data_IF_969366973091
#
_entry.id   IF_969366973091
#
_cell.length_a   1.000
_cell.length_b   1.000
_cell.length_c   1.000
_cell.angle_alpha   90.00
_cell.angle_beta   90.00
_cell.angle_gamma   90.00
#
_symmetry.space_group_name_H-M   'P 1'
#
loop_
_entity.id
_entity.type
_entity.pdbx_description
1 polymer ?
#
# COMPACT_ATOMS: atom_id res chain seq x y z
N UNK A 1 35.38 15.76 10.40
CA UNK A 1 34.21 15.98 9.88
C UNK A 1 33.11 15.64 10.46
N UNK A 2 32.35 16.68 9.95
CA UNK A 2 30.78 16.68 10.57
C UNK A 2 29.63 15.90 9.89
N UNK A 3 28.79 15.60 10.90
CA UNK A 3 27.52 13.82 10.97
C UNK A 3 26.95 14.70 9.84
N UNK A 4 26.37 13.78 8.69
CA UNK A 4 25.07 14.52 7.95
C UNK A 4 23.84 14.65 9.19
N UNK A 5 23.50 15.59 8.91
CA UNK A 5 22.23 15.69 9.70
C UNK A 5 20.89 14.42 9.45
N UNK A 6 20.22 13.77 9.88
CA UNK A 6 19.36 12.67 9.69
C UNK A 6 18.11 13.08 8.62
N UNK A 7 17.92 14.59 8.28
CA UNK A 7 16.96 14.92 7.67
C UNK A 7 17.78 15.02 6.10
N UNK A 8 19.37 15.57 6.16
CA UNK A 8 19.92 14.68 4.51
C UNK A 8 19.75 13.42 4.77
N UNK A 9 20.17 12.81 5.06
CA UNK A 9 20.16 10.81 5.37
C UNK A 9 18.38 10.59 4.70
N UNK A 10 17.60 10.94 5.05
CA UNK A 10 16.18 10.81 4.49
C UNK A 10 15.71 10.91 3.14
N UNK A 11 16.03 12.39 2.70
CA UNK A 11 16.12 12.70 1.68
C UNK A 11 16.84 11.97 0.44
N UNK A 12 18.53 11.60 0.66
CA UNK A 12 19.05 10.57 0.16
C UNK A 12 18.18 8.90 0.22
N UNK A 13 17.99 8.82 1.22
CA UNK A 13 16.89 7.31 1.29
C UNK A 13 15.85 7.68 0.20
N UNK A 14 14.81 8.67 0.23
CA UNK A 14 14.10 8.59 -1.06
C UNK A 14 14.16 8.93 -2.45
N UNK A 15 15.34 9.27 -2.31
CA UNK A 15 16.59 9.67 -3.97
C UNK A 15 16.56 7.95 -3.99
N UNK A 16 17.34 7.55 -3.86
CA UNK A 16 17.30 5.78 -3.41
C UNK A 16 15.95 5.41 -4.48
N UNK A 17 15.05 5.27 -3.37
CA UNK A 17 13.54 4.84 -3.59
C UNK A 17 12.96 5.35 -5.10
N UNK A 18 13.74 6.25 -5.63
CA UNK A 18 13.07 6.97 -6.63
C UNK A 18 13.51 6.69 -8.19
N UNK A 19 15.03 6.48 -7.70
CA UNK A 19 16.14 6.31 -9.11
C UNK A 19 16.96 4.68 -9.42
N UNK A 20 16.53 4.24 -8.18
CA UNK A 20 17.62 2.93 -8.15
C UNK A 20 17.12 1.78 -9.12
N UNK A 21 17.50 1.57 -10.13
CA UNK A 21 16.79 1.10 -11.46
C UNK A 21 17.76 -0.52 -11.72
N UNK A 22 18.68 -0.80 -11.26
CA UNK A 22 20.04 -2.02 -11.24
C UNK A 22 19.22 -2.93 -10.55
N UNK A 23 19.51 -4.35 -11.26
CA UNK A 23 18.81 -5.52 -10.91
C UNK A 23 19.37 -5.85 -9.47
N UNK A 24 21.26 -5.03 -9.43
CA UNK A 24 21.64 -5.65 -7.32
C UNK A 24 22.83 -4.41 -8.09
N UNK A 25 23.07 -3.98 -6.70
CA UNK A 25 24.33 -2.86 -6.73
C UNK A 25 24.64 -2.83 -4.95
N UNK A 26 25.71 -2.50 -4.49
CA UNK A 26 26.15 -2.38 -3.32
C UNK A 26 25.94 -0.74 -3.62
N UNK A 27 25.22 -0.61 -2.10
CA UNK A 27 24.45 0.71 -1.26
C UNK A 27 26.07 1.65 -1.49
N UNK A 28 27.08 1.48 -0.90
CA UNK A 28 28.50 2.43 -1.40
C UNK A 28 28.94 2.89 -2.39
N UNK A 29 29.31 1.19 -3.52
CA UNK A 29 28.85 2.07 -5.03
C UNK A 29 28.26 2.70 -5.73
N UNK A 30 26.63 2.36 -5.48
CA UNK A 30 25.41 3.36 -6.12
C UNK A 30 25.90 4.63 -5.56
N UNK A 31 26.35 4.73 -4.31
CA UNK A 31 26.12 6.29 -3.51
C UNK A 31 27.55 6.87 -4.28
N UNK A 32 28.39 6.51 -4.30
CA UNK A 32 29.82 7.13 -4.62
C UNK A 32 29.38 6.98 -6.05
N UNK A 33 28.93 5.93 -7.05
CA UNK A 33 28.31 6.82 -8.38
C UNK A 33 27.49 7.86 -8.70
N UNK A 34 26.75 8.02 -7.92
CA UNK A 34 25.37 9.02 -7.95
C UNK A 34 25.75 10.25 -7.19
N UNK A 35 26.85 10.78 -6.68
CA UNK A 35 26.76 11.34 -5.65
C UNK A 35 26.69 13.25 -6.09
N UNK A 36 26.72 13.38 -7.23
CA UNK A 36 26.73 14.48 -7.93
C UNK A 36 25.25 14.84 -8.00
N UNK A 37 24.76 13.30 -8.71
CA UNK A 37 23.43 13.39 -9.33
C UNK A 37 22.42 13.75 -8.11
N UNK A 38 23.31 13.03 -6.58
CA UNK A 38 22.06 13.15 -5.56
C UNK A 38 22.48 14.41 -4.65
N UNK A 39 22.86 15.50 -5.29
CA UNK A 39 23.49 16.70 -4.56
C UNK A 39 22.42 17.66 -5.17
N UNK A 40 23.11 17.49 -6.72
CA UNK A 40 21.96 18.59 -7.33
C UNK A 40 20.81 18.46 -7.42
N UNK A 41 20.17 17.00 -7.56
CA UNK A 41 18.69 16.63 -7.59
C UNK A 41 17.93 17.04 -6.84
N UNK A 42 18.39 16.79 -5.56
CA UNK A 42 17.82 16.83 -4.00
C UNK A 42 18.25 18.47 -3.56
N UNK A 43 19.24 19.48 -4.09
CA UNK A 43 19.36 20.98 -3.87
C UNK A 43 20.27 20.71 -2.49
N UNK A 44 20.77 19.99 -2.10
CA UNK A 44 21.61 19.85 -0.68
C UNK A 44 22.99 20.76 -0.81
N UNK A 45 22.92 21.41 0.01
CA UNK A 45 24.10 22.36 0.51
C UNK A 45 25.22 21.33 1.56
N UNK A 46 25.51 20.88 0.87
CA UNK A 46 26.90 20.03 0.79
C UNK A 46 27.53 19.51 0.02
N UNK A 47 28.90 19.19 -0.12
CA UNK A 47 29.71 18.58 -1.58
C UNK A 47 29.56 17.39 -1.72
N UNK A 48 29.84 16.59 -3.05
CA UNK A 48 29.68 15.19 -3.12
C UNK A 48 30.53 14.51 -2.56
N UNK A 49 31.49 15.06 -2.33
CA UNK A 49 32.68 14.58 -1.47
C UNK A 49 32.12 14.20 -0.20
N UNK A 50 31.40 14.84 0.40
CA UNK A 50 30.55 14.62 2.29
C UNK A 50 30.32 13.30 2.17
N UNK A 51 29.26 12.98 0.94
CA UNK A 51 28.65 11.95 0.29
C UNK A 51 28.93 10.72 1.08
N UNK A 52 30.60 10.60 0.02
CA UNK A 52 31.84 9.84 -0.28
C UNK A 52 32.35 9.62 1.24
N UNK A 53 32.90 10.29 1.76
CA UNK A 53 33.58 10.16 2.79
C UNK A 53 32.53 9.73 4.26
N UNK A 54 31.34 9.92 4.03
CA UNK A 54 30.53 9.47 4.69
C UNK A 54 29.69 8.52 5.35
N UNK A 55 28.83 8.56 4.42
CA UNK A 55 27.60 7.22 3.61
C UNK A 55 28.07 6.64 2.74
N UNK A 56 28.83 6.64 1.40
CA UNK A 56 29.22 5.90 0.89
C UNK A 56 30.61 5.05 1.16
N UNK A 57 31.12 5.50 2.43
CA UNK A 57 32.20 4.70 2.82
C UNK A 57 31.56 3.42 3.95
N UNK A 58 31.98 2.38 3.64
CA UNK A 58 31.08 1.18 4.26
C UNK A 58 31.63 1.09 6.01
N UNK A 59 32.84 1.40 5.99
CA UNK A 59 33.71 1.57 7.65
C UNK A 59 33.40 2.49 8.43
N UNK A 60 32.74 3.80 7.78
CA UNK A 60 32.38 4.84 8.50
C UNK A 60 30.91 4.67 9.64
N UNK A 61 31.01 5.41 10.83
CA UNK A 61 29.81 5.05 11.55
C UNK A 61 28.76 5.90 10.98
N UNK A 62 28.66 6.48 10.29
CA UNK A 62 27.35 7.62 9.75
C UNK A 62 26.69 6.28 8.55
N UNK A 63 27.39 5.64 7.77
CA UNK A 63 27.09 4.81 6.98
C UNK A 63 26.05 3.46 7.24
N UNK A 64 26.45 2.96 9.17
CA UNK A 64 25.38 2.34 9.43
C UNK A 64 24.75 2.64 9.91
N UNK A 65 24.72 4.17 10.44
CA UNK A 65 23.51 5.24 11.19
C UNK A 65 22.26 5.38 9.37
N UNK A 66 23.03 5.61 8.49
CA UNK A 66 22.42 5.68 7.05
C UNK A 66 21.44 4.52 6.52
N UNK A 67 22.18 3.17 6.93
CA UNK A 67 21.78 1.95 6.70
C UNK A 67 20.20 1.62 7.56
N UNK A 68 20.22 1.92 9.01
CA UNK A 68 19.04 2.22 9.23
C UNK A 68 18.10 2.60 9.24
N UNK A 69 18.29 4.31 8.46
CA UNK A 69 17.31 4.89 8.19
C UNK A 69 16.84 5.05 6.99
N UNK A 70 17.43 4.33 5.98
CA UNK A 70 17.03 3.42 4.46
C UNK A 70 16.14 2.47 4.64
N UNK A 71 16.47 1.03 6.05
CA UNK A 71 15.71 0.13 6.05
C UNK A 71 13.97 0.65 7.02
N UNK A 72 14.62 1.87 7.61
CA UNK A 72 13.13 2.14 7.87
C UNK A 72 12.43 3.21 6.79
N UNK A 73 13.04 3.62 5.90
CA UNK A 73 12.00 4.01 4.60
C UNK A 73 11.41 3.30 4.46
N UNK A 74 12.20 2.07 3.81
CA UNK A 74 11.65 0.80 3.15
C UNK A 74 10.73 0.32 3.64
N UNK A 75 10.62 -0.14 5.29
CA UNK A 75 9.58 -0.26 5.94
C UNK A 75 8.59 0.49 6.45
N UNK A 76 8.65 1.69 5.92
CA UNK A 76 7.43 2.64 6.02
C UNK A 76 6.82 2.32 3.93
N UNK A 77 7.33 2.23 3.55
CA UNK A 77 6.78 1.91 2.22
C UNK A 77 5.83 0.21 1.98
N UNK A 78 6.12 -0.45 3.07
CA UNK A 78 5.16 -1.47 3.40
C UNK A 78 4.67 -2.54 2.03
N UNK A 79 6.18 -2.67 1.73
CA UNK A 79 6.13 -3.88 0.80
C UNK A 79 5.97 -3.33 -0.61
N UNK A 80 5.65 -1.65 -1.08
CA UNK A 80 5.71 -0.69 -2.14
C UNK A 80 6.99 -0.58 -2.69
N UNK A 81 8.07 -1.04 -1.98
CA UNK A 81 9.27 -0.61 -2.36
C UNK A 81 10.01 -0.45 -3.82
N UNK A 82 10.82 -0.28 -5.13
CA UNK A 82 10.74 -1.20 -5.89
C UNK A 82 12.15 -1.84 -5.78
N UNK A 83 13.06 -1.55 -4.59
CA UNK A 83 13.66 -2.39 -4.69
C UNK A 83 13.41 -2.96 -2.32
N UNK A 84 14.97 -3.60 -2.22
CA UNK A 84 15.02 -4.65 -1.02
C UNK A 84 16.24 -4.60 -0.71
N UNK A 85 16.89 -3.88 0.69
CA UNK A 85 17.80 -4.04 0.82
C UNK A 85 18.59 -5.06 1.94
N UNK A 86 19.38 -5.85 1.18
CA UNK A 86 20.18 -6.85 2.07
C UNK A 86 21.47 -6.65 2.44
N UNK A 87 21.42 -6.77 3.69
CA UNK A 87 22.32 -6.79 4.64
C UNK A 87 23.54 -8.09 5.10
N UNK A 88 24.54 -8.33 4.15
CA UNK A 88 25.36 -8.86 4.77
C UNK A 88 26.59 -8.55 6.27
N UNK A 89 27.24 -9.46 6.54
CA UNK A 89 28.26 -8.92 8.10
C UNK A 89 29.12 -8.30 7.33
N UNK A 90 29.49 -7.84 5.38
CA UNK A 90 30.65 -6.93 5.33
C UNK A 90 30.04 -6.32 4.38
N UNK A 91 28.76 -6.30 3.64
CA UNK A 91 28.58 -5.59 2.64
C UNK A 91 26.73 -4.84 2.87
N UNK A 92 26.02 -4.19 2.34
CA UNK A 92 24.94 -3.93 2.01
C UNK A 92 24.78 -3.56 0.38
N UNK A 93 23.41 -4.62 -0.05
CA UNK A 93 23.31 -4.25 -1.37
C UNK A 93 21.75 -3.89 -1.97
N UNK A 94 21.76 -2.99 -2.36
CA UNK A 94 20.20 -2.74 -3.35
C UNK A 94 19.88 -3.58 -3.98
N UNK A 95 18.98 -4.23 -4.26
CA UNK A 95 18.77 -5.38 -5.34
C UNK A 95 17.09 -4.99 -5.39
N UNK A 96 16.58 -5.24 -6.92
CA UNK A 96 15.01 -5.42 -6.97
C UNK A 96 14.47 -5.89 -6.53
N UNK A 97 13.34 -5.25 -6.07
CA UNK A 97 12.23 -6.39 -5.69
C UNK A 97 11.27 -6.83 -6.36
N UNK A 98 10.53 -7.67 -6.39
CA UNK A 98 9.39 -8.01 -6.89
C UNK A 98 8.48 -6.97 -7.39
N UNK A 99 7.93 -6.07 -7.29
CA UNK A 99 7.52 -4.74 -7.82
C UNK A 99 8.07 -4.09 -8.87
N UNK A 100 9.59 -4.01 -8.43
CA UNK A 100 10.49 -3.53 -9.29
C UNK A 100 10.83 -4.43 -10.64
N UNK A 101 10.55 -5.32 -10.52
CA UNK A 101 10.15 -6.36 -11.83
C UNK A 101 9.69 -6.51 -11.73
N UNK A 102 7.93 -6.22 -11.54
CA UNK A 102 6.53 -6.49 -12.48
C UNK A 102 6.69 -4.62 -12.96
N UNK A 103 7.33 -3.63 -12.31
CA UNK A 103 7.51 -2.55 -13.43
C UNK A 103 8.29 -2.85 -14.52
N UNK A 104 9.49 -2.88 -14.44
CA UNK A 104 9.97 -3.57 -15.83
C UNK A 104 9.78 -4.20 -16.92
N UNK A 105 8.67 -5.34 -16.31
CA UNK A 105 8.21 -6.08 -16.86
C UNK A 105 7.30 -5.48 -18.03
N UNK A 106 6.08 -4.51 -17.46
CA UNK A 106 4.99 -3.83 -17.58
C UNK A 106 4.09 -4.09 -17.26
N UNK A 107 3.79 -5.21 -16.61
CA UNK A 107 2.78 -5.81 -15.63
C UNK A 107 1.89 -4.38 -15.37
N UNK A 108 2.67 -3.39 -14.27
CA UNK A 108 2.15 -2.55 -13.73
C UNK A 108 1.34 -1.54 -14.60
N UNK A 109 1.19 -1.04 -15.78
CA UNK A 109 1.23 -0.08 -16.54
C UNK A 109 0.11 -1.06 -17.42
N UNK A 110 0.42 -1.94 -17.97
CA UNK A 110 -0.52 -3.12 -17.64
C UNK A 110 -2.11 -2.73 -17.40
N UNK A 111 -2.05 -2.72 -15.96
CA UNK A 111 -2.72 -2.83 -15.26
C UNK A 111 -3.56 -1.65 -14.98
N UNK A 112 -2.58 -0.57 -14.55
CA UNK A 112 -3.09 0.49 -15.14
C UNK A 112 -3.91 1.22 -16.10
N UNK A 113 -3.32 0.94 -17.16
CA UNK A 113 -4.20 0.91 -18.83
C UNK A 113 -5.40 0.39 -18.57
N UNK A 114 -5.90 -0.67 -18.05
CA UNK A 114 -7.03 -1.56 -17.89
C UNK A 114 -7.84 -0.89 -16.81
N UNK A 115 -7.19 -0.31 -15.69
CA UNK A 115 -8.44 0.93 -14.98
C UNK A 115 -8.56 2.29 -16.07
N UNK A 116 -7.79 2.46 -16.44
CA UNK A 116 -8.06 3.63 -17.28
C UNK A 116 -9.17 3.38 -18.57
N UNK A 117 -9.12 1.68 -18.74
CA UNK A 117 -10.14 1.29 -20.13
C UNK A 117 -11.61 1.59 -19.47
N UNK A 118 -11.10 0.76 -17.91
CA UNK A 118 -13.00 0.67 -17.51
C UNK A 118 -13.70 1.86 -16.99
N UNK A 119 -12.81 3.05 -17.54
CA UNK A 119 -14.03 4.46 -17.26
C UNK A 119 -15.12 4.40 -18.58
N UNK A 120 -14.06 4.21 -19.60
CA UNK A 120 -15.11 3.74 -20.75
C UNK A 120 -16.44 3.49 -21.25
N UNK A 121 -16.78 2.41 -19.78
CA UNK A 121 -17.54 1.81 -19.84
C UNK A 121 -18.69 2.16 -19.21
N UNK A 122 -20.14 1.93 -19.35
CA UNK A 122 -21.27 2.05 -18.75
C UNK A 122 -21.28 1.97 -17.37
N UNK A 123 -20.93 0.70 -17.33
CA UNK A 123 -21.09 -0.20 -15.51
C UNK A 123 -19.28 -0.04 -15.26
N UNK A 124 -19.13 0.72 -14.96
CA UNK A 124 -17.66 1.56 -14.54
C UNK A 124 -17.75 1.21 -13.11
N UNK A 125 -17.90 1.58 -12.31
CA UNK A 125 -18.12 1.58 -11.01
C UNK A 125 -18.82 0.16 -10.39
N UNK A 126 -19.46 -0.66 -10.91
CA UNK A 126 -20.01 -1.73 -10.49
C UNK A 126 -18.67 -2.47 -10.85
N UNK A 127 -18.13 -2.64 -11.90
CA UNK A 127 -16.90 -3.11 -12.27
C UNK A 127 -15.84 -2.72 -11.55
N UNK A 128 -15.11 -1.70 -11.09
CA UNK A 128 -14.25 -1.26 -10.18
C UNK A 128 -14.68 -2.26 -8.64
N UNK A 129 -15.79 -1.80 -8.10
CA UNK A 129 -16.36 -2.38 -7.08
C UNK A 129 -16.18 -3.54 -6.42
N UNK A 130 -16.07 -4.77 -7.76
CA UNK A 130 -16.00 -6.56 -7.70
C UNK A 130 -14.13 -6.22 -8.41
N UNK A 131 -13.59 -5.25 -8.86
CA UNK A 131 -12.30 -5.72 -8.63
C UNK A 131 -11.49 -5.45 -7.46
N UNK A 132 -12.18 -4.19 -6.68
CA UNK A 132 -11.98 -4.51 -4.99
C UNK A 132 -12.58 -5.38 -4.43
N UNK A 133 -13.42 -6.12 -4.39
CA UNK A 133 -13.76 -7.30 -3.60
C UNK A 133 -12.55 -8.04 -4.14
N UNK A 134 -12.44 -8.41 -5.33
CA UNK A 134 -11.84 -9.94 -5.47
C UNK A 134 -10.38 -9.18 -5.01
N UNK A 135 -9.82 -8.23 -4.84
CA UNK A 135 -8.59 -7.85 -4.22
C UNK A 135 -8.58 -7.80 -3.16
N UNK A 136 -9.59 -7.54 -1.92
CA UNK A 136 -10.00 -7.86 -0.69
C UNK A 136 -9.72 -9.65 -0.24
N UNK A 137 -10.27 -10.15 -1.69
CA UNK A 137 -10.49 -12.01 -1.62
C UNK A 137 -8.32 -12.38 -1.70
N UNK A 138 -8.30 -11.85 -2.20
CA UNK A 138 -6.82 -12.35 -2.82
C UNK A 138 -5.72 -11.92 -1.51
N UNK A 139 -5.89 -10.84 -0.70
CA UNK A 139 -5.28 -10.54 0.63
C UNK A 139 -6.35 -11.19 1.96
N UNK A 140 -6.82 -12.26 1.74
CA UNK A 140 -7.16 -12.87 2.77
C UNK A 140 -8.50 -12.97 3.49
N UNK A 141 -9.12 -11.72 2.74
CA UNK A 141 -10.80 -12.01 3.11
C UNK A 141 -11.82 -12.84 3.09
N UNK A 142 -12.17 -13.72 3.88
CA UNK A 142 -13.21 -14.26 3.65
C UNK A 142 -14.75 -13.48 3.85
N UNK A 143 -15.56 -14.27 3.16
CA UNK A 143 -17.07 -13.71 2.94
C UNK A 143 -16.95 -12.73 2.14
N UNK A 144 -16.44 -12.03 1.43
CA UNK A 144 -16.68 -10.87 0.65
C UNK A 144 -17.74 -10.79 -0.55
N UNK A 145 -18.44 -9.91 0.10
CA UNK A 145 -19.97 -9.53 -1.22
C UNK A 145 -20.08 -8.22 -1.55
N UNK A 146 -20.24 -7.94 -2.78
CA UNK A 146 -21.00 -6.89 -2.99
C UNK A 146 -22.21 -6.54 -2.89
N UNK A 147 -22.67 -5.63 -1.87
CA UNK A 147 -24.11 -5.39 -1.47
C UNK A 147 -25.06 -4.83 -2.71
N UNK A 148 -26.31 -4.85 -2.71
CA UNK A 148 -27.28 -4.85 -3.90
C UNK A 148 -27.34 -3.15 -3.33
N UNK A 149 -27.55 -2.74 -4.75
CA UNK A 149 -27.46 -0.98 -4.72
C UNK A 149 -28.88 -0.58 -3.90
N UNK A 150 -29.90 -1.46 -3.95
CA UNK A 150 -30.82 -0.56 -3.79
C UNK A 150 -31.23 -0.78 -1.92
N UNK A 151 -30.15 -1.60 -1.06
CA UNK A 151 -30.44 -1.77 0.11
C UNK A 151 -29.06 -1.55 0.67
N UNK A 152 -28.00 -1.14 0.40
CA UNK A 152 -26.64 -1.06 0.65
C UNK A 152 -26.40 0.04 1.93
N UNK A 153 -27.41 0.85 2.41
CA UNK A 153 -27.22 1.49 3.47
C UNK A 153 -25.88 3.00 3.33
N UNK A 154 -25.15 2.72 2.08
CA UNK A 154 -24.16 3.44 1.42
C UNK A 154 -22.53 2.95 1.55
N UNK A 155 -22.64 1.22 2.10
CA UNK A 155 -21.49 0.13 2.00
C UNK A 155 -21.97 -0.63 1.05
N UNK A 156 -20.70 -0.45 -0.16
CA UNK A 156 -20.95 -1.03 -0.87
C UNK A 156 -19.61 -3.14 -1.31
N UNK A 157 -19.11 -2.87 -0.23
CA UNK A 157 -18.30 -4.49 0.11
C UNK A 157 -18.25 -4.65 1.43
N UNK A 158 -18.87 -6.04 1.89
CA UNK A 158 -18.74 -6.89 3.04
C UNK A 158 -17.65 -7.54 3.50
N UNK A 159 -17.09 -8.19 4.12
CA UNK A 159 -16.30 -9.42 3.83
C UNK A 159 -15.91 -9.67 5.74
N UNK A 160 -15.28 -10.21 5.94
CA UNK A 160 -14.67 -10.96 7.40
C UNK A 160 -13.11 -10.97 6.91
N UNK A 161 -12.34 -11.20 7.93
CA UNK A 161 -10.80 -11.21 8.12
C UNK A 161 -10.83 -11.97 9.52
N UNK A 162 -11.01 -13.69 9.21
CA UNK A 162 -10.87 -14.37 10.14
C UNK A 162 -9.19 -14.84 10.86
N UNK A 163 -9.10 -14.60 12.03
CA UNK A 163 -7.82 -15.08 12.74
C UNK A 163 -7.74 -16.33 13.05
N UNK A 164 -6.68 -16.60 12.40
CA UNK A 164 -5.89 -18.14 12.39
C UNK A 164 -5.88 -18.44 14.47
N UNK A 165 -6.52 -19.33 14.67
CA UNK A 165 -6.40 -19.75 16.27
C UNK A 165 -4.71 -20.19 16.59
N UNK A 166 -4.22 -18.99 17.42
CA UNK A 166 -2.98 -19.25 17.76
C UNK A 166 -2.83 -20.04 18.97
N UNK A 167 -4.00 -19.64 19.61
CA UNK A 167 -3.96 -19.82 21.27
C UNK A 167 -4.16 -21.41 21.33
N UNK A 168 -3.38 -22.10 21.93
CA UNK A 168 -3.22 -22.82 22.96
C UNK A 168 -3.83 -22.79 24.18
N UNK A 169 -5.02 -21.60 24.32
CA UNK A 169 -5.68 -20.58 25.58
C UNK A 169 -6.88 -20.78 25.54
N UNK A 170 -7.26 -21.66 25.97
CA UNK A 170 -9.07 -21.87 25.97
C UNK A 170 -9.73 -20.66 26.54
N UNK A 171 -9.23 -19.76 27.03
CA UNK A 171 -9.81 -18.70 28.10
C UNK A 171 -9.49 -17.56 26.81
N UNK A 172 -8.68 -17.18 26.36
CA UNK A 172 -8.19 -16.56 25.20
C UNK A 172 -9.19 -16.69 24.05
N UNK A 173 -9.40 -17.71 23.46
CA UNK A 173 -10.03 -18.08 22.84
C UNK A 173 -11.76 -17.94 22.74
N UNK A 174 -12.15 -17.65 23.81
CA UNK A 174 -13.07 -17.33 24.95
C UNK A 174 -13.83 -15.76 25.22
N UNK A 175 -12.15 -15.01 24.96
CA UNK A 175 -12.42 -13.65 24.85
C UNK A 175 -12.09 -12.51 23.86
N UNK A 176 -11.30 -13.70 23.04
CA UNK A 176 -10.83 -12.39 21.68
C UNK A 176 -11.78 -12.72 20.62
N UNK A 177 -12.87 -12.09 20.09
CA UNK A 177 -13.08 -12.09 18.42
C UNK A 177 -12.63 -12.73 17.79
N UNK A 178 -13.31 -14.25 17.02
CA UNK A 178 -12.60 -15.03 15.87
C UNK A 178 -11.94 -14.36 14.57
N UNK A 179 -13.12 -13.11 14.49
CA UNK A 179 -13.12 -12.36 12.83
C UNK A 179 -12.86 -11.00 13.69
N UNK A 180 -12.84 -10.61 12.40
CA UNK A 180 -13.24 -8.56 12.22
C UNK A 180 -14.52 -8.88 10.90
N UNK A 181 -15.24 -7.85 11.04
CA UNK A 181 -15.76 -7.65 10.35
C UNK A 181 -15.42 -6.37 9.30
N UNK A 182 -15.67 -6.20 8.18
CA UNK A 182 -14.99 -5.60 7.15
C UNK A 182 -16.20 -4.81 6.73
N UNK A 183 -16.21 -3.57 6.39
CA UNK A 183 -17.37 -2.61 5.76
C UNK A 183 -16.61 -1.60 5.16
N UNK A 184 -17.04 -1.83 3.60
CA UNK A 184 -15.95 -0.80 2.03
C UNK A 184 -17.05 0.00 2.11
N UNK A 185 -16.49 1.19 1.75
CA UNK A 185 -17.28 1.77 0.47
C UNK A 185 -16.20 2.18 -0.47
N UNK A 186 -16.44 2.28 -1.68
CA UNK A 186 -15.75 2.49 -2.94
C UNK A 186 -16.13 3.73 -3.93
N UNK A 187 -15.21 4.39 -4.17
CA UNK A 187 -15.44 5.36 -4.99
C UNK A 187 -14.46 5.47 -6.49
N UNK A 188 -14.83 5.30 -7.94
CA UNK A 188 -14.87 5.15 -8.88
C UNK A 188 -14.95 6.70 -9.56
N UNK A 189 -14.01 7.55 -9.51
CA UNK A 189 -14.17 9.06 -10.03
C UNK A 189 -12.46 9.43 -10.12
N UNK A 190 -12.91 10.25 -10.86
CA UNK A 190 -11.32 10.81 -11.12
C UNK A 190 -10.68 11.93 -10.28
N UNK A 191 -11.59 12.77 -9.61
CA UNK A 191 -11.60 13.73 -8.51
C UNK A 191 -10.88 13.01 -6.81
N UNK A 192 -10.13 13.60 -6.16
CA UNK A 192 -9.86 13.49 -5.33
C UNK A 192 -10.94 13.25 -4.15
N UNK A 193 -11.20 11.39 -3.32
CA UNK A 193 -12.14 11.79 -2.22
C UNK A 193 -11.68 12.73 -1.30
N UNK A 194 -12.64 13.33 -0.74
CA UNK A 194 -12.72 14.71 0.30
C UNK A 194 -13.12 13.72 1.53
N UNK A 195 -13.05 14.82 2.76
CA UNK A 195 -13.51 14.74 4.57
C UNK A 195 -15.07 13.59 4.49
N UNK A 196 -15.92 14.18 3.18
CA UNK A 196 -17.34 14.36 3.67
C UNK A 196 -17.99 12.46 3.22
N UNK A 197 -17.32 11.83 2.29
CA UNK A 197 -18.00 10.62 1.93
C UNK A 197 -16.96 9.84 3.31
N UNK A 198 -15.79 9.61 3.55
CA UNK A 198 -15.05 9.18 4.79
C UNK A 198 -16.20 9.14 6.49
N UNK A 199 -17.25 10.64 6.40
CA UNK A 199 -17.56 10.84 7.49
C UNK A 199 -18.79 10.30 7.41
N UNK A 200 -19.45 10.15 6.49
CA UNK A 200 -20.74 9.08 5.80
C UNK A 200 -20.51 7.77 6.24
N UNK A 201 -19.65 7.19 5.83
CA UNK A 201 -19.15 5.57 6.20
C UNK A 201 -18.67 5.57 7.23
N UNK A 202 -18.61 6.43 8.32
CA UNK A 202 -18.45 6.23 9.99
C UNK A 202 -20.39 6.24 10.28
N UNK A 203 -20.88 7.21 9.98
CA UNK A 203 -22.09 7.10 10.31
C UNK A 203 -23.32 5.90 9.82
N UNK A 204 -22.82 5.51 8.49
CA UNK A 204 -23.45 4.02 7.63
C UNK A 204 -23.14 2.91 8.21
N UNK A 205 -21.83 3.08 9.01
CA UNK A 205 -21.22 1.46 9.77
C UNK A 205 -21.69 1.53 11.42
N UNK A 206 -22.32 2.83 11.67
CA UNK A 206 -23.41 3.21 12.99
C UNK A 206 -24.74 2.41 12.71
N UNK A 207 -25.18 2.53 11.57
CA UNK A 207 -26.39 2.13 11.35
C UNK A 207 -26.24 1.15 10.77
N UNK A 208 -25.65 0.36 10.73
CA UNK A 208 -25.81 -0.63 9.99
C UNK A 208 -25.13 -1.59 11.53
N UNK A 209 -24.36 -1.39 12.88
CA UNK A 209 -24.33 -1.94 13.84
C UNK A 209 -25.24 -2.15 14.96
N UNK A 210 -26.49 -1.97 14.49
CA UNK A 210 -27.97 -1.19 14.65
C UNK A 210 -29.33 -2.22 14.10
N UNK A 211 -28.71 -2.31 12.91
CA UNK A 211 -29.83 -3.41 12.23
C UNK A 211 -29.99 -4.66 12.56
N UNK A 212 -30.75 -4.81 13.08
CA UNK A 212 -31.15 -6.65 13.75
C UNK A 212 -31.74 -7.11 12.64
N UNK A 213 -31.70 -6.97 11.22
CA UNK A 213 -32.41 -7.94 10.32
C UNK A 213 -31.63 -8.38 9.60
N UNK A 214 -30.81 -7.27 8.56
CA UNK A 214 -29.75 -7.34 7.58
C UNK A 214 -28.67 -7.84 7.82
N UNK A 215 -28.24 -7.27 9.55
CA UNK A 215 -26.63 -7.50 9.02
C UNK A 215 -26.25 -8.16 10.82
N UNK A 216 -26.92 -8.83 11.14
CA UNK A 216 -26.83 -10.12 12.44
C UNK A 216 -25.53 -10.47 13.23
N UNK A 217 -24.63 -10.46 11.79
CA UNK A 217 -23.32 -11.08 11.94
C UNK A 217 -22.47 -10.07 12.08
N UNK A 218 -22.47 -8.88 11.86
CA UNK A 218 -21.40 -7.88 12.31
C UNK A 218 -21.60 -7.03 13.32
N UNK A 219 -22.83 -7.35 13.99
CA UNK A 219 -22.91 -6.15 15.39
C UNK A 219 -22.37 -6.46 16.71
N UNK A 220 -22.23 -7.90 16.88
CA UNK A 220 -20.84 -8.45 18.20
C UNK A 220 -19.64 -8.78 17.55
N UNK A 221 -19.32 -8.62 16.47
CA UNK A 221 -17.70 -8.10 15.96
C UNK A 221 -16.98 -6.60 15.93
N UNK A 222 -15.98 -6.91 16.47
CA UNK A 222 -15.48 -5.44 15.80
C UNK A 222 -15.20 -5.19 14.16
N UNK A 223 -14.95 -4.03 14.08
CA UNK A 223 -15.49 -3.61 12.73
C UNK A 223 -14.07 -2.54 12.27
N UNK A 224 -13.88 -3.20 11.14
CA UNK A 224 -12.82 -2.46 10.41
C UNK A 224 -13.19 -1.66 8.92
N UNK A 225 -13.35 -0.25 8.61
CA UNK A 225 -14.14 0.66 7.80
C UNK A 225 -12.83 0.55 6.65
N UNK A 226 -13.05 0.61 5.99
CA UNK A 226 -11.89 0.74 4.27
C UNK A 226 -12.47 1.50 3.50
N UNK A 227 -11.99 2.24 2.89
CA UNK A 227 -12.39 2.84 2.03
C UNK A 227 -11.34 3.34 0.85
N UNK A 228 -11.98 2.16 -0.71
CA UNK A 228 -11.59 2.05 -1.68
C UNK A 228 -11.42 3.41 -2.89
N UNK A 229 -10.89 4.24 -3.45
CA UNK A 229 -10.60 5.39 -4.23
C UNK A 229 -9.95 5.29 -5.45
N UNK A 230 -10.28 5.31 -6.56
CA UNK A 230 -9.11 4.97 -7.85
C UNK A 230 -8.48 6.14 -8.04
N UNK A 231 -8.84 7.64 -7.82
CA UNK A 231 -8.00 8.74 -7.85
C UNK A 231 -7.67 8.93 -6.30
N UNK A 232 -7.61 8.42 -5.17
CA UNK A 232 -7.35 8.87 -3.91
C UNK A 232 -7.85 9.49 -3.11
N UNK A 233 -6.76 10.22 -2.41
CA UNK A 233 -7.51 10.85 -1.27
C UNK A 233 -7.22 12.39 -0.81
N UNK A 234 -7.72 13.60 -0.91
CA UNK A 234 -7.47 14.23 -0.58
C UNK A 234 -6.54 14.59 1.15
N UNK A 235 -5.45 15.81 1.58
CA UNK A 235 -4.20 15.44 2.90
C UNK A 235 -5.22 15.80 3.97
N UNK A 236 -6.43 16.19 4.10
CA UNK A 236 -7.61 16.26 4.80
C UNK A 236 -8.35 15.02 5.02
N UNK A 237 -8.78 14.62 3.95
CA UNK A 237 -9.14 13.30 4.06
C UNK A 237 -8.19 11.88 4.78
N UNK A 238 -7.26 12.45 4.62
CA UNK A 238 -6.31 11.14 4.74
C UNK A 238 -6.23 11.07 6.45
N UNK A 239 -5.69 12.35 6.98
CA UNK A 239 -5.44 12.92 8.09
C UNK A 239 -6.81 12.72 8.91
N UNK A 240 -7.97 12.78 8.56
CA UNK A 240 -9.38 12.73 9.46
C UNK A 240 -9.54 10.85 9.17
N UNK A 241 -9.13 10.42 8.35
CA UNK A 241 -9.20 8.70 8.33
C UNK A 241 -8.27 8.42 9.13
N UNK A 242 -7.13 8.42 9.18
CA UNK A 242 -6.06 8.13 10.39
C UNK A 242 -6.34 8.20 11.87
N UNK A 243 -7.00 9.86 11.96
CA UNK A 243 -7.32 10.14 12.95
C UNK A 243 -8.68 8.95 13.87
N UNK A 244 -9.22 8.76 12.79
CA UNK A 244 -10.35 8.05 13.34
C UNK A 244 -10.20 6.08 12.92
N UNK A 245 -8.87 5.86 12.43
CA UNK A 245 -8.68 4.45 12.31
C UNK A 245 -9.18 3.64 11.01
N UNK A 246 -9.71 4.73 9.91
CA UNK A 246 -10.10 3.88 8.63
C UNK A 246 -9.05 3.89 7.74
N UNK A 247 -9.00 2.72 7.29
CA UNK A 247 -8.37 2.27 6.43
C UNK A 247 -8.69 2.93 4.82
N UNK A 248 -7.49 4.15 4.64
CA UNK A 248 -7.76 4.58 2.84
C UNK A 248 -7.14 3.38 1.91
N UNK A 249 -7.16 3.44 0.58
CA UNK A 249 -7.10 2.56 -0.78
C UNK A 249 -7.24 2.49 -1.64
N UNK A 250 -6.04 3.24 -1.94
CA UNK A 250 -6.14 3.36 -4.06
C UNK A 250 -5.40 3.04 -4.52
N UNK A 251 -5.95 3.02 -5.95
CA UNK A 251 -5.74 2.15 -7.10
C UNK A 251 -4.43 2.17 -7.30
N UNK A 252 -3.62 2.85 -7.06
CA UNK A 252 -2.00 3.00 -7.01
C UNK A 252 -1.75 1.91 -6.08
N UNK A 253 -2.18 1.69 -4.90
CA UNK A 253 -1.79 1.27 -3.88
C UNK A 253 -2.01 -0.11 -4.07
N UNK A 254 -3.39 -0.45 -4.49
CA UNK A 254 -3.18 -1.73 -4.69
C UNK A 254 -3.11 -2.36 -5.67
N UNK A 255 -2.16 -1.78 -7.16
CA UNK A 255 -1.64 -1.99 -8.03
C UNK A 255 0.00 -2.34 -7.78
N UNK A 256 0.36 -1.67 -6.63
CA UNK A 256 1.38 -2.30 -6.10
C UNK A 256 1.70 -3.22 -5.30
N UNK A 257 0.63 -3.16 -4.31
CA UNK A 257 0.86 -4.36 -4.08
C UNK A 257 0.57 -5.66 -4.32
N UNK A 258 -0.15 -5.78 -5.56
CA UNK A 258 -0.52 -6.73 -6.32
C UNK A 258 0.56 -7.11 -7.27
N UNK A 259 1.63 -6.22 -7.76
CA UNK A 259 2.86 -6.58 -8.31
C UNK A 259 4.02 -6.59 -7.44
N UNK A 260 3.55 -6.69 -5.80
CA UNK A 260 4.45 -7.01 -5.20
C UNK A 260 4.55 -8.69 -4.76
N UNK A 261 3.35 -8.91 -5.24
CA UNK A 261 3.15 -10.36 -4.98
C UNK A 261 4.03 -11.60 -6.38
N UNK A 262 4.38 -12.52 -5.46
CA UNK A 262 5.52 -13.18 -6.75
C UNK A 262 4.60 -14.18 -7.48
N UNK A 263 3.29 -14.08 -7.17
CA UNK A 263 2.30 -15.25 -8.14
C UNK A 263 1.13 -13.86 -8.47
N UNK A 264 1.76 -12.94 -8.84
CA UNK A 264 0.78 -11.74 -8.99
C UNK A 264 -0.51 -12.33 -10.13
N UNK A 265 0.07 -13.04 -11.08
CA UNK A 265 -0.79 -13.47 -12.17
C UNK A 265 -1.94 -14.48 -11.67
N UNK A 266 -1.90 -15.46 -10.84
CA UNK A 266 -2.58 -16.31 -10.11
C UNK A 266 -3.74 -15.28 -9.32
N UNK A 267 -3.25 -13.89 -8.35
CA UNK A 267 -4.66 -13.11 -8.69
C UNK A 267 -6.05 -13.51 -8.86
N UNK A 268 -7.09 -13.13 -8.12
CA UNK A 268 -8.36 -13.53 -9.26
C UNK A 268 -8.49 -11.63 -9.19
N UNK A 269 -7.81 -10.96 -8.50
CA UNK A 269 -7.89 -9.30 -9.38
C UNK A 269 -7.73 -9.13 -10.39
N UNK A 270 -6.52 -9.76 -10.78
CA UNK A 270 -5.49 -9.39 -12.04
C UNK A 270 -6.22 -10.20 -13.21
N UNK A 271 -6.65 -11.48 -12.98
CA UNK A 271 -7.73 -12.24 -13.82
C UNK A 271 -8.65 -11.57 -14.47
N UNK A 272 -9.38 -11.19 -13.11
CA UNK A 272 -10.58 -10.25 -13.68
C UNK A 272 -10.57 -8.79 -14.81
N UNK A 273 -9.16 -8.43 -14.39
CA UNK A 273 -9.11 -7.20 -15.01
C UNK A 273 -8.31 -7.34 -16.31
N UNK A 274 -7.55 -8.24 -16.65
CA UNK A 274 -7.11 -8.54 -17.85
C UNK A 274 -7.85 -9.35 -18.95
N UNK A 275 -8.79 -9.92 -18.50
CA UNK A 275 -10.00 -10.33 -19.10
C UNK A 275 -11.14 -9.86 -19.22
N UNK A 276 -11.48 -8.85 -18.52
CA UNK A 276 -12.83 -8.34 -18.30
C UNK A 276 -12.43 -7.72 -20.41
N UNK A 277 -13.80 -7.46 -20.67
CA UNK A 277 -14.55 -7.31 -22.02
C UNK A 277 -16.16 -6.73 -21.67
N UNK A 278 -16.23 -5.36 -23.04
CA UNK A 278 -17.33 -5.04 -22.40
C UNK A 278 -18.20 -5.70 -21.96
N UNK A 279 -19.30 -5.57 -21.65
CA UNK A 279 -20.15 -6.63 -21.60
C UNK A 279 -21.69 -5.51 -21.47
#
# INVERSE_FOLDING_TARGET
MDRLKLGIKRKISKYIMNNFNDNKKELSQYLFENCHSVVENLKLSIEPDDIIFTIADSNNLDFQEFVKVLKEEIKKAGGRSKFNLITNHFTCYLEKSTLGISIDNGLKQMLEDKLNEIKQFQNSHIIYEKFCALFLQDYKCSNVNITTSSNDLGIDITGEYIFESVANNLLLDLLMPQKISLLSQVKFYDSLVDTSYIRKLIGDSLFIRFDQEKYVHIRHNPVYLIFFSHSGFTEEAKRFAHDNKIRLIDSTFMIDLICSDTNSMTLKSVNFLLYITEV
#
